data_IF_352563588254
#
_entry.id   IF_352563588254
#
_cell.length_a   1.000
_cell.length_b   1.000
_cell.length_c   1.000
_cell.angle_alpha   90.00
_cell.angle_beta   90.00
_cell.angle_gamma   90.00
#
_symmetry.space_group_name_H-M   'P 1'
#
loop_
_entity.id
_entity.type
_entity.pdbx_description
1 polymer ?
#
# COMPACT_ATOMS: atom_id res chain seq x y z
N UNK A 1 -12.85 -25.35 -21.72
CA UNK A 1 -14.08 -24.46 -21.29
C UNK A 1 -14.25 -24.48 -20.23
N UNK A 2 -13.52 -23.27 -19.38
CA UNK A 2 -13.93 -22.91 -18.19
C UNK A 2 -15.42 -22.07 -18.41
N UNK A 3 -16.42 -22.97 -17.65
CA UNK A 3 -17.54 -22.38 -17.23
C UNK A 3 -17.38 -20.77 -16.35
N UNK A 4 -17.63 -19.55 -17.10
CA UNK A 4 -17.82 -18.69 -16.21
C UNK A 4 -19.22 -18.87 -16.01
N UNK A 5 -19.19 -19.25 -14.26
CA UNK A 5 -20.61 -19.35 -13.74
C UNK A 5 -21.18 -17.33 -13.32
N UNK A 6 -22.48 -17.25 -13.62
CA UNK A 6 -22.64 -15.96 -12.61
C UNK A 6 -23.62 -15.75 -11.31
N UNK A 7 -22.68 -14.90 -10.44
CA UNK A 7 -23.60 -15.22 -9.14
C UNK A 7 -24.25 -14.36 -8.82
N UNK A 8 -25.49 -14.56 -8.37
CA UNK A 8 -25.89 -13.09 -7.70
C UNK A 8 -26.10 -13.64 -6.62
N UNK A 9 -25.65 -12.87 -5.30
CA UNK A 9 -25.50 -12.61 -3.91
C UNK A 9 -26.27 -12.10 -3.18
N UNK A 10 -26.73 -12.38 -2.12
CA UNK A 10 -27.61 -11.76 -1.30
C UNK A 10 -27.05 -9.92 -0.85
N UNK A 11 -27.88 -9.27 -1.22
CA UNK A 11 -27.51 -7.40 -1.10
C UNK A 11 -27.27 -7.63 0.80
N UNK A 12 -27.09 -8.59 1.53
CA UNK A 12 -27.24 -7.82 2.88
C UNK A 12 -25.96 -8.58 2.98
N UNK A 13 -24.79 -8.90 2.62
CA UNK A 13 -23.51 -9.35 2.62
C UNK A 13 -22.71 -8.42 3.44
N UNK A 14 -21.72 -8.13 4.01
CA UNK A 14 -20.48 -7.45 4.53
C UNK A 14 -19.51 -7.41 4.37
N UNK A 15 -18.90 -8.70 3.79
CA UNK A 15 -17.89 -9.30 3.57
C UNK A 15 -17.84 -10.55 2.23
N UNK A 16 -17.11 -9.76 1.24
CA UNK A 16 -17.06 -10.99 0.11
C UNK A 16 -15.14 -11.02 -0.20
N UNK A 17 -15.23 -12.50 -0.28
CA UNK A 17 -14.11 -12.97 -1.20
C UNK A 17 -14.55 -14.00 -2.95
N UNK A 18 -13.98 -13.19 -3.60
CA UNK A 18 -14.58 -13.75 -4.84
C UNK A 18 -13.29 -13.46 -5.86
N UNK A 19 -12.27 -13.98 -5.97
CA UNK A 19 -11.08 -13.87 -6.73
C UNK A 19 -11.87 -14.62 -8.45
N UNK A 20 -11.48 -13.82 -9.23
CA UNK A 20 -12.13 -14.27 -10.51
C UNK A 20 -13.35 -14.82 -11.08
N UNK A 21 -14.71 -14.31 -9.83
CA UNK A 21 -15.75 -14.88 -10.44
C UNK A 21 -16.56 -13.73 -10.64
N UNK A 22 -17.38 -13.79 -11.91
CA UNK A 22 -18.38 -12.73 -12.47
C UNK A 22 -19.67 -12.74 -11.53
N UNK A 23 -19.75 -11.59 -10.46
CA UNK A 23 -20.77 -11.31 -9.38
C UNK A 23 -21.57 -10.09 -10.22
N UNK A 24 -22.78 -10.64 -10.67
CA UNK A 24 -23.89 -9.91 -12.06
C UNK A 24 -24.22 -8.65 -11.03
N UNK A 25 -24.46 -8.46 -10.00
CA UNK A 25 -24.85 -7.60 -8.86
C UNK A 25 -24.50 -6.89 -7.93
N UNK A 26 -23.16 -6.84 -8.19
CA UNK A 26 -21.98 -6.38 -7.54
C UNK A 26 -22.26 -4.88 -7.20
N UNK A 27 -22.92 -3.82 -8.00
CA UNK A 27 -23.49 -2.11 -8.14
C UNK A 27 -24.82 -2.68 -6.77
N UNK A 28 -25.41 -3.73 -6.32
CA UNK A 28 -26.36 -3.95 -5.57
C UNK A 28 -26.03 -3.88 -4.47
N UNK A 29 -24.52 -4.65 -3.87
CA UNK A 29 -24.44 -5.14 -2.84
C UNK A 29 -23.98 -3.77 -1.95
N UNK A 30 -24.52 -3.12 -1.74
CA UNK A 30 -24.44 -1.45 -1.00
C UNK A 30 -23.96 -1.35 0.80
N UNK A 31 -24.18 -3.11 0.95
CA UNK A 31 -23.83 -2.94 2.14
C UNK A 31 -22.41 -3.77 2.71
N UNK A 32 -21.90 -3.61 1.25
CA UNK A 32 -20.96 -4.58 1.75
C UNK A 32 -19.33 -3.50 1.81
N UNK A 33 -18.83 -3.73 3.09
CA UNK A 33 -17.54 -3.37 3.82
C UNK A 33 -16.20 -4.29 3.57
N UNK A 34 -16.18 -5.18 3.18
CA UNK A 34 -14.91 -6.29 3.06
C UNK A 34 -15.11 -6.75 1.02
N UNK A 35 -14.16 -6.45 0.74
CA UNK A 35 -13.87 -7.04 -0.54
C UNK A 35 -12.67 -7.89 -1.33
N UNK A 36 -12.40 -8.50 -1.02
CA UNK A 36 -11.12 -9.19 -1.86
C UNK A 36 -11.36 -9.44 -3.82
N UNK A 37 -10.85 -8.93 -4.64
CA UNK A 37 -11.35 -9.00 -5.93
C UNK A 37 -9.70 -9.04 -6.83
N UNK A 38 -10.13 -9.63 -7.95
CA UNK A 38 -8.89 -9.29 -9.06
C UNK A 38 -8.89 -8.19 -9.65
N UNK A 39 -9.64 -7.39 -9.71
CA UNK A 39 -9.91 -5.88 -10.88
C UNK A 39 -10.65 -4.92 -9.44
N UNK A 40 -10.42 -3.93 -10.18
CA UNK A 40 -11.20 -2.47 -10.11
C UNK A 40 -12.58 -2.91 -9.85
N UNK A 41 -13.45 -2.90 -8.98
CA UNK A 41 -14.97 -2.41 -9.31
C UNK A 41 -15.19 -1.77 -9.90
N UNK A 42 -16.15 -1.97 -10.77
CA UNK A 42 -16.72 -0.45 -12.00
C UNK A 42 -17.76 -0.03 -11.48
N UNK A 43 -18.24 -0.17 -10.31
CA UNK A 43 -19.73 0.67 -9.47
C UNK A 43 -19.46 0.97 -8.22
N UNK A 44 -19.85 1.99 -7.91
CA UNK A 44 -20.17 2.51 -6.43
C UNK A 44 -20.46 1.67 -5.30
N UNK A 45 -19.89 1.45 -4.63
CA UNK A 45 -20.03 0.76 -3.47
C UNK A 45 -19.67 1.55 -2.14
N UNK A 46 -20.81 2.33 -1.74
CA UNK A 46 -20.68 3.85 -0.85
C UNK A 46 -20.10 2.99 0.98
N UNK A 47 -20.08 1.96 1.13
CA UNK A 47 -20.05 1.07 2.24
C UNK A 47 -18.63 1.05 3.10
N UNK A 48 -17.88 0.79 1.33
CA UNK A 48 -16.70 -0.22 1.18
C UNK A 48 -15.60 0.19 1.95
N UNK A 49 -15.05 -0.26 3.10
CA UNK A 49 -13.76 0.56 3.77
C UNK A 49 -12.61 -0.31 3.63
N UNK A 50 -12.54 -1.40 3.33
CA UNK A 50 -11.41 -1.84 2.89
C UNK A 50 -11.39 -2.78 1.35
N UNK A 51 -10.28 -2.51 0.35
CA UNK A 51 -10.66 -3.68 -0.38
C UNK A 51 -9.13 -4.05 -0.79
N UNK A 52 -9.18 -5.47 -0.98
CA UNK A 52 -7.84 -6.55 -1.46
C UNK A 52 -8.03 -6.59 -3.02
N UNK A 53 -6.86 -6.84 -3.23
CA UNK A 53 -6.67 -6.74 -4.79
C UNK A 53 -5.61 -8.12 -5.06
N UNK A 54 -6.14 -9.37 -5.45
CA UNK A 54 -5.34 -10.24 -6.06
C UNK A 54 -4.63 -10.18 -7.54
N UNK A 55 -3.49 -10.11 -7.79
CA UNK A 55 -3.45 -9.87 -9.23
C UNK A 55 -3.47 -9.08 -10.32
N UNK A 56 -4.02 -7.94 -9.50
CA UNK A 56 -4.72 -6.74 -10.60
C UNK A 56 -3.67 -6.40 -11.47
N UNK A 57 -4.49 -5.95 -12.61
CA UNK A 57 -3.76 -5.85 -14.13
C UNK A 57 -3.71 -4.43 -14.05
N UNK A 58 -4.70 -3.29 -13.80
CA UNK A 58 -4.55 -1.84 -13.73
C UNK A 58 -5.43 -1.63 -13.00
N UNK A 59 -5.33 -0.49 -12.02
CA UNK A 59 -5.91 0.69 -11.13
C UNK A 59 -7.28 1.59 -11.76
N UNK A 60 -7.44 1.20 -13.16
CA UNK A 60 -8.52 2.56 -13.45
C UNK A 60 -9.75 2.18 -12.87
N UNK A 61 -10.78 3.55 -12.61
CA UNK A 61 -11.50 3.45 -11.47
C UNK A 61 -11.45 3.73 -9.99
N UNK A 62 -10.18 3.37 -9.34
CA UNK A 62 -9.80 3.46 -8.08
C UNK A 62 -10.37 4.75 -7.48
N UNK A 63 -10.94 5.96 -8.15
CA UNK A 63 -11.22 6.70 -7.61
C UNK A 63 -12.83 7.01 -7.14
N UNK A 64 -13.35 6.19 -7.33
CA UNK A 64 -14.47 5.99 -7.26
C UNK A 64 -14.96 5.16 -6.17
N UNK A 65 -14.07 4.60 -5.75
CA UNK A 65 -13.76 3.85 -4.47
C UNK A 65 -13.55 4.53 -3.28
N UNK A 66 -14.83 4.54 -2.74
CA UNK A 66 -14.29 5.14 -1.06
C UNK A 66 -13.70 4.93 -0.11
N UNK A 67 -12.81 4.17 -0.05
CA UNK A 67 -11.86 3.05 0.97
C UNK A 67 -11.15 3.45 1.58
N UNK A 68 -11.23 3.71 2.72
CA UNK A 68 -9.76 3.73 3.59
C UNK A 68 -8.63 2.80 3.25
N UNK A 69 -9.04 1.72 3.01
CA UNK A 69 -7.54 0.85 3.36
C UNK A 69 -7.51 -0.02 2.34
N UNK A 70 -6.52 -0.01 1.29
CA UNK A 70 -6.01 -0.86 0.09
C UNK A 70 -5.20 -1.96 0.47
N UNK A 71 -5.49 -3.17 0.40
CA UNK A 71 -4.24 -3.90 0.10
C UNK A 71 -4.03 -4.83 -1.46
N UNK A 72 -2.74 -4.40 -2.06
CA UNK A 72 -2.38 -5.28 -3.07
C UNK A 72 -1.69 -5.95 -3.08
N UNK A 73 -1.76 -7.34 -3.77
CA UNK A 73 -1.07 -8.54 -3.68
C UNK A 73 -0.49 -9.06 -4.62
N UNK A 74 -0.06 -9.63 -5.13
CA UNK A 74 1.02 -10.12 -6.38
C UNK A 74 0.88 -9.34 -7.41
N UNK A 75 0.64 -7.93 -7.41
CA UNK A 75 1.02 -6.78 -8.89
C UNK A 75 1.88 -6.91 -9.55
N UNK A 76 2.20 -6.95 -11.03
CA UNK A 76 3.12 -7.29 -11.75
C UNK A 76 3.15 -6.26 -12.93
N UNK A 77 3.89 -4.98 -12.98
CA UNK A 77 3.77 -3.85 -13.94
C UNK A 77 4.65 -3.10 -13.69
N UNK A 78 5.31 -2.31 -14.77
CA UNK A 78 5.97 -0.43 -14.63
C UNK A 78 6.12 -0.08 -13.76
N UNK A 79 5.03 0.48 -13.45
CA UNK A 79 4.63 1.30 -12.18
C UNK A 79 3.22 1.18 -11.57
N UNK A 80 3.01 1.49 -10.87
CA UNK A 80 1.68 1.16 -9.83
C UNK A 80 1.29 2.26 -9.05
N UNK A 81 0.39 2.96 -9.65
CA UNK A 81 -0.15 4.04 -9.48
C UNK A 81 -1.43 4.65 -8.43
N UNK A 82 -1.46 4.33 -8.09
CA UNK A 82 -2.55 5.00 -6.22
C UNK A 82 -3.19 6.27 -6.22
N UNK A 83 -2.52 7.36 -6.74
CA UNK A 83 -2.70 8.80 -7.15
C UNK A 83 -3.86 9.24 -6.73
N UNK A 84 -5.49 8.87 -7.84
CA UNK A 84 -6.36 9.31 -7.13
C UNK A 84 -7.07 8.06 -6.11
N UNK A 85 -6.52 6.81 -5.59
CA UNK A 85 -7.01 6.39 -4.62
C UNK A 85 -7.47 7.44 -3.55
N UNK A 86 -8.84 7.50 -2.68
CA UNK A 86 -8.90 8.23 -1.59
C UNK A 86 -8.35 7.31 -0.07
N UNK A 87 -7.53 6.11 -0.23
CA UNK A 87 -7.07 5.45 0.88
C UNK A 87 -6.32 6.16 1.79
N UNK A 88 -6.63 6.22 3.32
CA UNK A 88 -5.62 6.59 4.10
C UNK A 88 -4.46 5.64 4.43
N UNK A 89 -4.97 4.03 4.35
CA UNK A 89 -4.01 3.46 4.10
C UNK A 89 -3.36 2.13 3.24
N UNK A 90 -2.36 2.13 3.27
CA UNK A 90 -2.18 1.05 1.86
C UNK A 90 -0.93 -0.02 2.38
N UNK A 91 -1.50 -1.28 1.52
CA UNK A 91 -0.77 -2.07 2.18
C UNK A 91 -0.34 -3.40 0.88
N UNK A 92 0.86 -3.01 0.53
CA UNK A 92 1.31 -3.64 -0.57
C UNK A 92 2.62 -5.12 -0.50
N UNK A 93 2.48 -6.00 -0.89
CA UNK A 93 2.99 -7.74 -0.74
C UNK A 93 3.38 -8.30 -2.08
N UNK A 94 4.04 -8.93 -2.16
CA UNK A 94 4.45 -9.79 -3.10
C UNK A 94 4.68 -8.98 -4.42
N UNK A 95 4.90 -7.41 -4.60
CA UNK A 95 4.76 -6.77 -5.80
C UNK A 95 5.89 -6.39 -6.75
N UNK A 96 5.91 -6.50 -8.32
CA UNK A 96 6.95 -6.13 -8.86
C UNK A 96 6.50 -4.79 -9.78
N UNK A 97 7.63 -3.91 -9.35
CA UNK A 97 7.09 -2.55 -10.31
C UNK A 97 8.50 -1.54 -9.89
N UNK A 98 8.62 -0.65 -11.08
CA UNK A 98 10.37 0.05 -11.07
C UNK A 98 9.24 1.43 -9.97
N UNK A 99 8.22 1.86 -9.78
CA UNK A 99 8.10 3.12 -8.81
C UNK A 99 6.68 2.66 -8.15
N UNK A 100 6.00 3.54 -7.60
CA UNK A 100 5.07 3.82 -7.03
C UNK A 100 4.48 4.86 -6.65
N UNK A 101 3.46 5.18 -7.11
CA UNK A 101 2.75 6.77 -7.00
C UNK A 101 1.77 6.51 -6.05
N UNK A 102 1.66 7.35 -4.87
CA UNK A 102 0.72 7.34 -3.93
C UNK A 102 -0.82 8.88 -4.20
N UNK A 103 -1.61 8.72 -3.55
CA UNK A 103 -2.23 10.31 -3.16
C UNK A 103 -1.77 10.77 -2.24
N UNK A 104 -1.78 12.06 -1.96
CA UNK A 104 -1.97 13.19 -0.88
C UNK A 104 -2.46 12.54 0.49
N UNK A 105 -3.28 11.66 0.28
CA UNK A 105 -3.82 11.65 2.28
C UNK A 105 -4.12 10.10 2.38
N UNK A 106 -2.76 9.32 2.19
CA UNK A 106 -1.81 8.81 2.35
C UNK A 106 -1.42 8.39 3.70
N UNK A 107 -1.77 8.39 5.17
CA UNK A 107 -1.33 8.20 6.36
C UNK A 107 -0.58 7.12 6.50
N UNK A 108 -0.56 6.24 5.87
CA UNK A 108 -0.09 4.99 6.34
C UNK A 108 0.34 4.17 5.17
N UNK A 109 1.68 3.54 4.58
CA UNK A 109 2.21 3.02 4.02
C UNK A 109 2.90 1.45 4.60
N UNK A 110 2.54 0.43 4.05
CA UNK A 110 2.91 -0.74 4.04
C UNK A 110 3.84 -1.24 3.19
N UNK A 111 4.70 -2.04 3.00
CA UNK A 111 5.97 -2.79 1.86
C UNK A 111 5.85 -3.90 2.36
N UNK A 112 5.95 -5.18 1.66
CA UNK A 112 6.75 -6.10 1.86
C UNK A 112 7.09 -7.66 1.20
N UNK A 113 8.12 -7.54 0.79
CA UNK A 113 8.31 -8.61 -0.35
C UNK A 113 8.51 -8.25 -1.67
N UNK A 114 8.36 -7.14 -1.91
CA UNK A 114 7.96 -6.35 -3.12
C UNK A 114 9.76 -5.77 -3.75
N UNK A 115 9.69 -5.54 -5.33
CA UNK A 115 10.61 -5.13 -5.91
C UNK A 115 10.30 -3.47 -6.25
N UNK A 116 10.62 -2.43 -5.32
CA UNK A 116 10.94 -0.93 -6.09
C UNK A 116 12.07 -0.54 -6.04
N UNK A 117 12.40 0.03 -6.65
CA UNK A 117 13.84 1.09 -6.72
C UNK A 117 13.65 2.56 -5.79
N UNK A 118 12.25 3.06 -5.71
CA UNK A 118 12.48 4.48 -5.26
C UNK A 118 11.25 4.25 -4.99
N UNK A 119 10.58 5.14 -3.26
CA UNK A 119 9.41 5.32 -3.16
C UNK A 119 9.18 6.51 -3.01
N UNK A 120 8.55 7.41 -3.23
CA UNK A 120 7.83 8.62 -2.98
C UNK A 120 7.23 9.23 -2.36
N UNK A 121 7.48 9.56 -0.87
CA UNK A 121 6.34 9.74 0.39
C UNK A 121 5.43 10.91 0.25
N UNK A 122 4.34 10.49 0.19
CA UNK A 122 3.41 11.68 0.20
C UNK A 122 3.40 12.75 1.61
N UNK A 123 3.38 13.82 0.94
CA UNK A 123 3.01 15.11 2.52
C UNK A 123 2.59 14.19 3.70
N UNK A 124 1.63 13.85 3.39
CA UNK A 124 0.49 13.15 4.52
C UNK A 124 1.15 12.47 5.50
N UNK A 125 1.75 11.49 4.85
CA UNK A 125 2.41 9.97 5.14
C UNK A 125 3.34 10.32 6.73
N UNK A 126 2.30 9.37 8.15
CA UNK A 126 2.57 9.33 9.33
C UNK A 126 3.30 8.17 9.32
N UNK A 127 3.23 6.86 9.21
CA UNK A 127 3.42 5.98 9.12
C UNK A 127 4.28 4.94 7.78
N UNK A 128 5.51 4.84 7.79
CA UNK A 128 6.11 3.82 7.02
C UNK A 128 6.72 2.64 7.37
N UNK A 129 6.33 1.43 7.16
CA UNK A 129 6.86 0.36 7.08
C UNK A 129 7.61 -0.59 5.71
N UNK A 130 8.60 -0.77 5.86
CA UNK A 130 9.19 -1.44 5.05
C UNK A 130 9.83 -2.82 5.35
N UNK A 131 9.68 -3.74 4.82
CA UNK A 131 10.16 -5.23 4.85
C UNK A 131 10.62 -6.24 3.16
N UNK A 132 11.80 -6.54 3.58
CA UNK A 132 12.27 -7.33 2.59
C UNK A 132 12.38 -6.79 1.24
N UNK A 133 12.42 -5.85 1.28
CA UNK A 133 12.48 -4.73 -0.63
C UNK A 133 13.97 -5.18 -0.61
N UNK A 134 14.57 -6.11 -1.57
CA UNK A 134 16.25 -6.30 -1.72
C UNK A 134 17.04 -5.41 -2.88
N UNK A 135 15.63 -4.27 -3.80
CA UNK A 135 15.75 -3.76 -4.96
C UNK A 135 16.23 -2.30 -4.67
N UNK A 136 15.11 -2.02 -3.06
CA UNK A 136 15.03 -0.63 -3.01
C UNK A 136 16.75 0.06 -2.75
N UNK A 137 16.46 1.05 -3.84
CA UNK A 137 18.34 2.29 -3.56
C UNK A 137 17.45 3.03 -2.86
N UNK A 138 16.07 4.17 -2.74
CA UNK A 138 15.99 5.35 -2.32
C UNK A 138 14.87 5.02 -2.12
N UNK A 139 14.94 5.87 -0.46
CA UNK A 139 13.13 6.76 -0.15
C UNK A 139 13.39 8.24 -0.53
N UNK A 140 12.42 9.12 -0.55
CA UNK A 140 12.20 10.31 -0.50
C UNK A 140 11.27 10.86 0.17
N UNK A 141 11.20 11.77 1.21
CA UNK A 141 10.61 11.83 2.45
C UNK A 141 10.30 13.62 1.95
N UNK A 142 8.65 13.93 1.76
CA UNK A 142 8.34 15.25 1.52
C UNK A 142 8.30 16.57 2.34
N UNK A 143 7.84 15.57 3.54
CA UNK A 143 7.42 16.41 4.88
C UNK A 143 8.16 15.88 6.16
N UNK A 144 6.55 15.27 7.17
CA UNK A 144 6.80 15.00 8.39
C UNK A 144 6.47 12.80 8.24
N UNK A 145 7.53 12.22 9.13
CA UNK A 145 6.63 11.50 8.94
C UNK A 145 7.24 11.03 10.98
N UNK A 146 6.47 10.11 11.62
CA UNK A 146 5.66 9.93 12.56
C UNK A 146 6.83 9.00 13.31
N UNK A 147 6.29 7.56 12.32
CA UNK A 147 6.84 6.33 12.77
C UNK A 147 7.64 5.75 10.93
N UNK A 148 8.99 5.08 11.48
CA UNK A 148 9.63 4.22 10.38
C UNK A 148 10.25 2.83 10.92
N UNK A 149 10.00 2.33 9.99
CA UNK A 149 10.54 0.74 9.87
C UNK A 149 10.59 0.33 8.76
N UNK A 150 11.87 -0.30 9.02
CA UNK A 150 12.48 -0.25 7.88
C UNK A 150 13.63 -2.01 8.44
N UNK A 151 13.49 -3.26 7.16
CA UNK A 151 14.05 -4.25 7.35
C UNK A 151 14.08 -5.25 6.69
N UNK A 152 15.40 -5.76 6.59
CA UNK A 152 16.02 -6.54 4.96
C UNK A 152 15.43 -5.29 3.97
N UNK A 153 16.52 -4.17 4.12
CA UNK A 153 16.27 -3.54 2.66
C UNK A 153 17.80 -3.26 2.36
N UNK A 154 18.20 -4.22 1.66
CA UNK A 154 19.76 -4.26 1.94
C UNK A 154 20.32 -3.25 0.62
N UNK A 155 19.93 -2.42 -0.53
CA UNK A 155 20.46 -1.53 -1.17
C UNK A 155 19.61 -0.59 -0.62
N UNK A 156 19.35 -0.04 -0.03
CA UNK A 156 18.92 1.27 0.71
C UNK A 156 20.53 1.93 0.78
N UNK A 157 20.60 2.69 0.01
CA UNK A 157 22.18 3.21 -0.06
C UNK A 157 22.04 4.79 1.17
N UNK A 158 21.68 5.75 0.78
CA UNK A 158 22.00 6.70 1.84
C UNK A 158 20.09 7.23 1.59
N UNK A 159 20.07 7.22 3.15
CA UNK A 159 17.92 7.89 3.31
C UNK A 159 18.28 9.45 4.40
N UNK A 160 18.27 10.26 4.19
CA UNK A 160 17.95 11.43 5.32
C UNK A 160 16.05 11.46 6.08
N UNK A 161 16.12 10.62 7.27
CA UNK A 161 14.76 10.72 7.51
C UNK A 161 14.53 12.81 8.49
N UNK A 162 13.07 13.02 8.26
CA UNK A 162 12.61 13.94 8.81
C UNK A 162 12.78 13.48 9.71
N UNK A 163 13.64 14.97 10.34
CA UNK A 163 13.75 15.60 12.16
C UNK A 163 12.32 15.25 13.23
N UNK A 164 10.84 14.95 12.54
CA UNK A 164 10.16 14.59 13.37
C UNK A 164 9.63 12.82 13.26
N UNK A 165 10.41 12.51 12.92
CA UNK A 165 10.22 11.00 13.62
C UNK A 165 10.51 10.81 14.81
N UNK A 166 9.28 10.29 16.03
CA UNK A 166 9.46 9.61 16.87
C UNK A 166 9.72 8.52 17.19
N UNK A 167 9.52 7.33 15.93
CA UNK A 167 9.72 5.97 16.59
C UNK A 167 10.70 5.53 15.33
N UNK A 168 11.86 4.95 15.61
CA UNK A 168 12.57 4.19 14.48
C UNK A 168 12.66 2.59 14.71
N UNK A 169 12.74 1.68 13.85
CA UNK A 169 12.71 0.69 14.14
C UNK A 169 13.57 -0.21 12.88
N UNK A 170 14.95 -0.25 12.91
CA UNK A 170 15.60 -1.07 11.79
C UNK A 170 16.85 -1.57 12.56
N UNK A 171 17.07 -2.98 11.39
CA UNK A 171 18.32 -3.55 11.77
C UNK A 171 19.64 -2.98 11.71
N UNK A 172 20.49 -3.49 12.82
CA UNK A 172 21.88 -2.30 12.72
C UNK A 172 22.69 -2.19 11.55
N UNK A 173 22.45 -3.26 10.56
CA UNK A 173 22.95 -3.55 9.40
C UNK A 173 22.50 -2.27 8.00
N UNK A 174 21.42 -1.92 8.46
CA UNK A 174 20.93 -1.06 7.83
C UNK A 174 21.21 0.94 8.31
N UNK A 175 21.20 0.36 9.55
CA UNK A 175 21.75 1.78 9.97
C UNK A 175 22.65 3.01 9.62
N UNK A 176 23.59 2.44 8.89
CA UNK A 176 24.45 2.70 8.27
C UNK A 176 23.86 3.52 6.79
N UNK A 177 23.04 3.43 6.47
CA UNK A 177 21.92 4.48 5.24
C UNK A 177 21.52 5.52 5.99
N UNK A 178 21.23 5.38 7.41
CA UNK A 178 20.41 6.71 7.44
C UNK A 178 21.98 7.69 7.70
N UNK A 179 21.67 9.02 7.65
CA UNK A 179 22.78 10.06 7.28
C UNK A 179 22.62 11.09 8.79
N UNK A 180 21.42 11.29 8.77
CA UNK A 180 21.09 11.52 10.17
C UNK A 180 20.96 10.91 11.27
N UNK A 181 21.34 9.93 11.64
CA UNK A 181 21.06 8.72 12.82
C UNK A 181 21.63 9.49 13.85
N UNK A 182 22.78 9.97 13.64
CA UNK A 182 23.18 10.23 15.37
C UNK A 182 22.21 11.33 16.07
N UNK A 183 21.40 12.45 15.34
CA UNK A 183 20.63 13.04 15.68
C UNK A 183 19.67 12.15 17.05
N UNK A 184 18.92 11.20 16.26
CA UNK A 184 17.76 10.30 16.56
C UNK A 184 18.30 9.05 17.80
N UNK A 185 19.81 9.12 17.54
CA UNK A 185 20.35 8.89 19.23
C UNK A 185 20.47 9.36 20.39
N UNK A 186 21.25 10.70 19.70
CA UNK A 186 21.18 11.57 20.70
C UNK A 186 19.57 11.71 21.98
N UNK A 187 18.33 11.63 20.77
CA UNK A 187 16.64 11.85 21.45
C UNK A 187 16.63 10.56 21.89
N UNK A 188 17.10 9.40 22.09
CA UNK A 188 16.69 8.16 22.20
C UNK A 188 15.47 7.71 21.66
N UNK A 189 15.23 7.86 19.83
CA UNK A 189 14.47 7.86 19.24
C UNK A 189 14.42 6.46 18.82
N UNK A 190 15.74 6.22 18.87
CA UNK A 190 16.17 4.51 17.91
C UNK A 190 17.02 3.65 18.46
N UNK A 191 16.00 2.70 18.99
CA UNK A 191 16.68 1.24 19.88
C UNK A 191 17.67 0.19 19.00
#
# INVERSE_FOLDING_TARGET
MDVQCEWILPTTITELSALKENITNLSQLQQLKELTFSSIPQCSLEQLTSLELYEPQDFNGIEKLKCQEIHIFYYRGQELNLDKSTAKKIIIRDCFSNSLHLGNQVERLEISSSEFKTIECPESLKDLVLNNLDNLEEIKFNKSLKTFQCMRCMKLTKTELPITVESIKMMRSEQKHILNLDYFKEHNIIN
#
